data_IF_840180047414
#
_entry.id   IF_840180047414
#
_cell.length_a   1.000
_cell.length_b   1.000
_cell.length_c   1.000
_cell.angle_alpha   90.00
_cell.angle_beta   90.00
_cell.angle_gamma   90.00
#
_symmetry.space_group_name_H-M   'P 1'
#
loop_
_entity.id
_entity.type
_entity.pdbx_description
1 polymer ?
#
# COMPACT_ATOMS: atom_id res chain seq x y z
N UNK A 1 -11.74 4.51 -11.55
CA UNK A 1 -10.35 3.54 -11.14
C UNK A 1 -11.03 4.44 -9.20
N UNK A 2 -10.96 3.52 -8.54
CA UNK A 2 -11.41 3.77 -6.99
C UNK A 2 -9.95 2.75 -6.03
N UNK A 3 -9.65 3.56 -5.38
CA UNK A 3 -9.06 2.78 -4.15
C UNK A 3 -9.82 2.53 -2.85
N UNK A 4 -9.74 1.59 -2.43
CA UNK A 4 -10.35 1.06 -1.35
C UNK A 4 -9.53 0.25 0.02
N UNK A 5 -9.88 0.30 1.01
CA UNK A 5 -9.22 -0.46 1.92
C UNK A 5 -9.27 -1.96 1.66
N UNK A 6 -8.18 -2.94 2.07
CA UNK A 6 -8.45 -4.22 1.69
C UNK A 6 -8.86 -4.79 3.11
N UNK A 7 -9.51 -6.37 2.54
CA UNK A 7 -9.55 -6.87 3.42
C UNK A 7 -9.53 -8.11 2.56
N UNK A 8 -9.54 -8.91 3.88
CA UNK A 8 -9.05 -10.71 3.21
C UNK A 8 -9.85 -11.15 2.31
N UNK A 9 -10.98 -11.22 1.52
CA UNK A 9 -11.62 -11.20 0.42
C UNK A 9 -10.92 -10.86 -0.94
N UNK A 10 -10.12 -9.76 -0.66
CA UNK A 10 -9.27 -9.45 -1.58
C UNK A 10 -7.94 -10.15 -1.75
N UNK A 11 -7.44 -10.71 -0.88
CA UNK A 11 -6.24 -11.65 -0.61
C UNK A 11 -5.96 -12.37 -2.12
N UNK A 12 -6.24 -13.46 -2.84
CA UNK A 12 -5.84 -14.03 -3.66
C UNK A 12 -5.75 -12.87 -5.18
N UNK A 13 -6.73 -11.95 -5.05
CA UNK A 13 -6.45 -10.65 -6.12
C UNK A 13 -4.93 -10.09 -5.77
N UNK A 14 -4.67 -10.09 -4.68
CA UNK A 14 -3.42 -9.25 -4.54
C UNK A 14 -1.99 -10.50 -4.94
N UNK A 15 -2.55 -11.41 -4.21
CA UNK A 15 -1.46 -12.92 -5.10
C UNK A 15 -1.26 -12.81 -6.18
N UNK A 16 -2.24 -12.72 -7.10
CA UNK A 16 -2.36 -12.81 -8.66
C UNK A 16 -1.59 -11.80 -9.16
N UNK A 17 -1.95 -10.32 -8.59
CA UNK A 17 -1.28 -9.48 -9.18
C UNK A 17 0.46 -9.50 -8.97
N UNK A 18 0.59 -10.58 -7.41
CA UNK A 18 2.34 -10.18 -7.16
C UNK A 18 3.09 -11.11 -8.07
N UNK A 19 2.15 -12.37 -8.38
CA UNK A 19 2.62 -13.14 -9.48
C UNK A 19 2.69 -12.60 -10.70
N UNK A 20 2.26 -11.85 -11.52
CA UNK A 20 1.93 -10.96 -12.65
C UNK A 20 3.23 -10.51 -12.71
N UNK A 21 3.74 -9.86 -11.96
CA UNK A 21 5.05 -8.79 -11.58
C UNK A 21 6.42 -9.66 -11.31
N UNK A 22 6.27 -11.52 -11.14
CA UNK A 22 7.04 -12.15 -11.07
C UNK A 22 7.43 -12.54 -12.88
N UNK A 23 9.06 -12.90 -12.80
CA UNK A 23 10.43 -12.70 -11.83
C UNK A 23 11.20 -10.91 -12.64
N UNK A 24 10.51 -10.32 -13.26
CA UNK A 24 10.64 -8.87 -13.55
C UNK A 24 10.46 -7.93 -12.16
N UNK A 25 10.07 -8.00 -11.21
CA UNK A 25 9.66 -7.02 -10.25
C UNK A 25 10.18 -7.15 -8.98
N UNK A 26 9.48 -8.75 -8.75
CA UNK A 26 9.98 -9.63 -7.43
C UNK A 26 10.81 -10.78 -7.91
N UNK A 27 11.09 -11.50 -6.35
CA UNK A 27 11.68 -12.97 -6.73
C UNK A 27 10.39 -13.82 -6.36
N UNK A 28 10.85 -14.91 -6.37
CA UNK A 28 9.80 -16.04 -6.27
C UNK A 28 9.90 -16.33 -4.99
N UNK A 29 10.57 -15.92 -3.73
CA UNK A 29 11.48 -16.19 -2.53
C UNK A 29 10.83 -15.27 -2.09
N UNK A 30 10.37 -14.14 -2.55
CA UNK A 30 9.32 -12.73 -1.66
C UNK A 30 7.81 -13.31 -1.51
N UNK A 31 6.91 -14.24 -2.69
CA UNK A 31 5.80 -14.51 -2.51
C UNK A 31 5.49 -15.48 -1.18
N UNK A 32 6.13 -16.03 -0.31
CA UNK A 32 5.76 -16.12 0.76
C UNK A 32 5.81 -15.45 2.00
N UNK A 33 6.38 -14.64 1.75
CA UNK A 33 6.64 -13.11 3.03
C UNK A 33 5.34 -12.28 2.11
N UNK A 34 5.08 -12.09 1.52
CA UNK A 34 4.04 -10.88 1.08
C UNK A 34 2.70 -11.80 1.07
N UNK A 35 2.72 -13.40 1.55
CA UNK A 35 0.76 -13.95 2.01
C UNK A 35 1.18 -13.82 2.73
N UNK A 36 2.06 -13.69 3.63
CA UNK A 36 2.54 -13.77 5.24
C UNK A 36 1.94 -12.29 5.78
N UNK A 37 2.27 -11.13 5.19
CA UNK A 37 2.36 -9.80 5.33
C UNK A 37 0.59 -9.64 5.16
N UNK A 38 0.17 -10.08 4.04
CA UNK A 38 -1.46 -10.23 3.56
C UNK A 38 -2.43 -10.69 4.82
N UNK A 39 -1.87 -11.70 5.70
CA UNK A 39 -2.40 -12.26 6.02
C UNK A 39 -2.58 -11.74 7.88
N UNK A 40 -0.59 -11.07 8.20
CA UNK A 40 -1.37 -10.69 9.73
C UNK A 40 -0.23 -8.98 9.81
N UNK A 41 -0.50 -7.59 8.76
CA UNK A 41 0.33 -6.86 8.86
C UNK A 41 -0.92 -6.06 7.59
N UNK A 42 -1.75 -6.43 7.56
CA UNK A 42 -2.89 -5.32 6.79
C UNK A 42 -3.98 -4.56 7.64
N UNK A 43 -3.32 -3.61 8.62
CA UNK A 43 -4.52 -3.38 9.24
C UNK A 43 -4.84 -1.91 8.56
N UNK A 44 -5.52 -0.85 9.01
CA UNK A 44 -6.20 0.38 8.06
C UNK A 44 -5.17 0.88 7.13
N UNK A 45 -3.84 0.13 7.15
CA UNK A 45 -3.15 1.28 6.44
C UNK A 45 -2.21 0.23 4.64
N UNK A 46 -3.41 -0.26 4.65
CA UNK A 46 -2.70 -1.00 3.06
C UNK A 46 -4.58 -1.41 2.71
N UNK A 47 -4.26 -1.20 0.83
CA UNK A 47 -5.70 -0.61 0.23
C UNK A 47 -5.51 -1.78 -1.22
N UNK A 48 -6.31 -1.91 -1.96
CA UNK A 48 -6.43 -2.22 -3.62
C UNK A 48 -7.08 -0.97 -4.47
N UNK A 49 -6.77 -1.22 -5.50
CA UNK A 49 -7.21 -0.40 -6.83
C UNK A 49 -8.35 -1.09 -7.62
N UNK A 50 -9.04 -0.59 -8.14
CA UNK A 50 -10.28 -1.28 -9.18
C UNK A 50 -10.43 -0.16 -10.04
N UNK A 51 -10.18 -0.78 -10.99
CA UNK A 51 -10.20 -0.46 -12.57
C UNK A 51 -11.41 -1.15 -13.45
N UNK A 52 -12.88 -0.70 -13.97
CA UNK A 52 -13.27 -1.51 -14.60
C UNK A 52 -13.85 -2.44 -14.04
N UNK A 53 -14.16 -2.69 -12.36
CA UNK A 53 -15.01 -3.79 -11.93
C UNK A 53 -13.96 -4.94 -11.24
N UNK A 54 -12.46 -4.94 -11.44
CA UNK A 54 -11.20 -5.93 -11.16
C UNK A 54 -10.40 -4.89 -10.33
N UNK A 55 -10.17 -5.90 -9.24
CA UNK A 55 -8.94 -5.31 -8.55
C UNK A 55 -7.70 -5.88 -9.66
N UNK A 56 -6.83 -4.90 -9.87
CA UNK A 56 -5.62 -4.43 -10.46
C UNK A 56 -4.11 -3.84 -9.53
N UNK A 57 -4.74 -3.32 -8.82
CA UNK A 57 -2.88 -3.48 -7.92
C UNK A 57 -3.36 -3.74 -6.45
N UNK A 58 -2.70 -2.91 -6.00
CA UNK A 58 -2.40 -3.42 -4.00
C UNK A 58 -1.03 -2.59 -3.35
N UNK A 59 -0.81 -2.28 -2.49
CA UNK A 59 -0.09 -1.83 -1.53
C UNK A 59 -0.82 -0.65 -0.50
N UNK A 60 0.56 -0.85 0.32
CA UNK A 60 -0.16 0.15 1.81
C UNK A 60 1.10 1.10 1.90
N UNK A 61 1.08 1.95 2.85
CA UNK A 61 1.86 2.51 4.44
C UNK A 61 2.69 2.02 5.20
N UNK A 62 3.78 2.40 5.78
CA UNK A 62 3.57 2.23 7.12
C UNK A 62 4.79 3.37 7.93
N UNK A 63 4.33 3.52 8.83
CA UNK A 63 5.26 4.25 9.95
C UNK A 63 5.91 3.59 10.95
N UNK A 64 7.12 4.12 11.32
CA UNK A 64 7.75 3.78 11.78
C UNK A 64 8.24 5.06 12.76
N UNK A 65 7.59 5.53 13.76
CA UNK A 65 7.85 6.35 14.80
C UNK A 65 9.05 6.21 15.62
N UNK A 66 9.62 5.24 15.77
CA UNK A 66 11.05 5.39 16.70
C UNK A 66 12.05 5.57 15.99
N UNK A 67 11.88 5.65 14.69
CA UNK A 67 12.82 6.17 13.61
C UNK A 67 12.57 7.56 13.05
N UNK A 68 11.18 8.31 13.49
CA UNK A 68 10.62 9.23 12.68
C UNK A 68 10.99 8.69 11.11
N UNK A 69 10.51 7.71 10.93
CA UNK A 69 10.30 7.17 9.23
C UNK A 69 8.97 6.92 8.70
N UNK A 70 8.57 7.09 7.13
CA UNK A 70 7.61 6.73 6.76
C UNK A 70 7.34 6.02 5.22
N UNK A 71 6.68 5.20 4.92
CA UNK A 71 7.19 4.98 3.46
C UNK A 71 5.88 4.21 2.93
N UNK A 72 6.18 3.35 1.89
CA UNK A 72 5.38 2.96 1.14
C UNK A 72 5.62 1.09 0.80
N UNK A 73 4.66 0.55 0.92
CA UNK A 73 4.53 -1.24 1.63
C UNK A 73 3.87 -1.78 0.73
N UNK A 74 4.70 -2.82 -0.26
CA UNK A 74 4.34 -4.04 -1.02
C UNK A 74 3.25 -3.44 -2.13
N UNK A 75 3.79 -2.17 -2.78
CA UNK A 75 3.13 -1.70 -3.92
C UNK A 75 3.45 -2.18 -5.10
N UNK A 76 2.26 -2.31 -5.80
CA UNK A 76 2.44 -3.29 -7.26
C UNK A 76 0.55 -2.80 -8.14
N UNK A 77 0.99 -2.75 -9.47
CA UNK A 77 -0.16 -2.95 -10.19
C UNK A 77 0.33 -4.44 -11.24
N UNK A 78 -0.67 -4.90 -11.55
CA UNK A 78 -1.24 -5.76 -12.42
C UNK A 78 -0.12 -5.73 -13.38
N UNK A 79 0.53 -6.62 -14.25
CA UNK A 79 1.41 -6.65 -15.42
C UNK A 79 0.39 -5.64 -16.58
N UNK A 80 -0.71 -6.66 -16.95
CA UNK A 80 -1.54 -6.35 -17.93
C UNK A 80 -2.25 -4.47 -17.83
N UNK A 81 -1.59 -3.92 -16.88
CA UNK A 81 -2.19 -2.77 -16.07
C UNK A 81 -1.01 -1.77 -15.90
N UNK A 82 0.42 -2.28 -16.41
CA UNK A 82 1.39 -0.99 -16.21
C UNK A 82 1.01 -0.07 -17.68
N UNK A 83 1.58 1.21 -17.23
CA UNK A 83 1.76 2.04 -18.58
C UNK A 83 0.31 2.85 -18.53
N UNK A 84 -0.19 2.35 -17.85
CA UNK A 84 -2.06 3.31 -17.93
C UNK A 84 -1.82 4.33 -16.50
N UNK A 85 -1.05 4.83 -16.05
CA UNK A 85 -1.02 5.71 -15.24
C UNK A 85 -1.19 5.10 -13.61
N UNK A 86 -2.16 4.09 -13.64
CA UNK A 86 -2.00 3.69 -12.18
C UNK A 86 -1.63 3.81 -11.23
N UNK A 87 -0.12 2.79 -11.25
CA UNK A 87 0.62 3.08 -10.63
C UNK A 87 0.79 4.50 -9.76
N UNK A 88 0.62 5.55 -11.02
CA UNK A 88 1.36 7.05 -10.71
C UNK A 88 0.23 7.47 -9.80
N UNK A 89 -1.26 6.97 -9.73
CA UNK A 89 -2.01 7.75 -9.07
C UNK A 89 -1.98 6.76 -7.78
N UNK A 90 -2.21 5.65 -7.46
CA UNK A 90 -2.05 5.37 -6.76
C UNK A 90 -0.86 5.43 -5.84
N UNK A 91 0.45 5.37 -6.24
CA UNK A 91 1.78 6.12 -5.40
C UNK A 91 1.42 7.36 -4.86
N UNK A 92 0.80 8.21 -5.66
CA UNK A 92 0.10 9.83 -5.01
C UNK A 92 -0.60 9.38 -4.36
N UNK A 93 -1.76 9.15 -4.29
CA UNK A 93 -3.17 8.56 -3.05
C UNK A 93 -2.22 8.00 -1.62
N UNK A 94 -0.87 7.65 -1.68
CA UNK A 94 -0.29 6.98 -0.24
C UNK A 94 0.47 7.98 -0.24
N UNK A 95 1.12 8.60 -0.66
CA UNK A 95 2.21 10.49 -0.61
C UNK A 95 1.06 10.98 0.19
N UNK A 96 -0.04 11.01 -0.12
CA UNK A 96 -0.83 12.36 0.65
C UNK A 96 -1.47 12.15 1.69
N UNK A 97 -1.78 10.38 1.71
CA UNK A 97 -2.16 10.28 3.03
C UNK A 97 -1.03 9.92 4.49
N UNK A 98 0.09 9.60 4.14
CA UNK A 98 1.37 10.24 4.23
C UNK A 98 1.77 11.46 5.33
N UNK A 99 1.32 11.74 4.20
CA UNK A 99 1.26 13.80 4.65
C UNK A 99 0.18 14.04 5.74
N UNK A 100 -0.81 13.60 5.72
CA UNK A 100 -2.05 14.22 6.62
C UNK A 100 -1.51 12.98 7.70
N UNK A 101 -1.15 11.88 8.23
CA UNK A 101 -0.38 11.03 9.37
C UNK A 101 0.65 12.18 9.81
N UNK A 102 1.62 12.47 9.44
CA UNK A 102 2.55 13.20 9.60
C UNK A 102 2.30 15.17 9.86
N UNK A 103 1.16 15.43 9.45
CA UNK A 103 0.72 16.53 9.75
C UNK A 103 0.06 16.72 11.00
N UNK A 104 -1.01 15.64 11.04
CA UNK A 104 -1.94 15.47 12.23
C UNK A 104 -0.77 15.22 14.03
N UNK A 105 0.37 13.90 13.45
CA UNK A 105 1.27 13.82 14.66
C UNK A 105 2.15 15.26 14.62
N UNK A 106 2.26 16.58 14.00
CA UNK A 106 3.07 17.62 14.19
C UNK A 106 2.04 18.14 14.92
N UNK A 107 0.67 18.45 14.71
CA UNK A 107 -0.19 19.21 15.33
C UNK A 107 -0.34 18.69 16.94
N UNK A 108 -0.51 17.28 17.23
CA UNK A 108 -0.82 16.81 18.75
C UNK A 108 0.67 17.04 19.70
N UNK A 109 2.18 16.94 19.05
CA UNK A 109 3.32 17.84 19.68
C UNK A 109 3.08 19.34 20.07
N UNK A 110 2.75 20.20 19.17
CA UNK A 110 2.55 21.54 19.76
C UNK A 110 1.82 21.87 20.34
N UNK A 111 0.40 21.12 20.69
CA UNK A 111 -0.37 20.93 21.74
C UNK A 111 0.14 21.03 23.10
N UNK A 112 1.03 19.95 23.29
CA UNK A 112 1.74 19.27 24.79
C UNK A 112 2.76 19.78 25.37
N UNK A 113 3.43 21.25 24.52
CA UNK A 113 4.52 21.74 24.75
C UNK A 113 4.49 23.26 25.35
N UNK A 114 3.05 23.45 25.54
CA UNK A 114 2.76 24.91 26.13
C UNK A 114 2.00 24.07 27.82
N UNK A 115 3.20 23.55 28.71
CA UNK A 115 2.72 23.66 30.51
C UNK A 115 3.82 23.32 30.78
#
# INVERSE_FOLDING_TARGET
>A
MEIINYTNIFRENCIEIFKSNLPKFFAIEELPLFENFLDQHTDEDYFVVRSDGQIVGCGGVFLDAKNNRAGLSWGMVHADYHGKGIGKAFTQYRIDLLKRFILHSLHYRNVTTYR
#
